data_IF_758466275009
#
_entry.id   IF_758466275009
#
_cell.length_a   1.000
_cell.length_b   1.000
_cell.length_c   1.000
_cell.angle_alpha   90.00
_cell.angle_beta   90.00
_cell.angle_gamma   90.00
#
_symmetry.space_group_name_H-M   'P 1'
#
loop_
_entity.id
_entity.type
_entity.pdbx_description
1 polymer ?
#
# COMPACT_ATOMS: atom_id res chain seq x y z
N UNK A 1 -29.00 -2.40 -7.42
CA UNK A 1 -27.58 -2.28 -6.82
C UNK A 1 -26.95 -1.32 -6.38
N UNK A 2 -26.14 -1.55 -5.14
CA UNK A 2 -25.48 -0.45 -4.48
C UNK A 2 -24.28 0.21 -5.39
N UNK A 3 -24.58 0.82 -5.81
CA UNK A 3 -22.97 2.41 -5.94
C UNK A 3 -21.85 1.66 -4.95
N UNK A 4 -21.09 1.03 -5.19
CA UNK A 4 -19.83 1.33 -4.18
C UNK A 4 -18.89 2.49 -5.41
N UNK A 5 -18.99 3.45 -4.45
CA UNK A 5 -18.07 4.42 -4.62
C UNK A 5 -16.51 4.28 -4.46
N UNK A 6 -15.82 3.67 -5.55
CA UNK A 6 -14.56 3.44 -6.09
C UNK A 6 -13.83 4.69 -6.33
N UNK A 7 -13.12 4.86 -4.62
CA UNK A 7 -12.17 6.18 -4.80
C UNK A 7 -10.96 5.70 -4.44
N UNK A 8 -9.99 6.27 -5.42
CA UNK A 8 -8.49 6.18 -5.22
C UNK A 8 -7.84 7.02 -4.34
N UNK A 9 -7.34 6.93 -3.19
CA UNK A 9 -6.81 7.30 -1.83
C UNK A 9 -5.48 7.81 -2.35
N UNK A 10 -5.46 9.08 -2.69
CA UNK A 10 -4.37 10.18 -3.17
C UNK A 10 -3.87 10.65 -1.73
N UNK A 11 -2.89 10.96 -1.19
CA UNK A 11 -2.33 11.84 -0.21
C UNK A 11 -0.85 12.29 -1.08
N UNK A 12 -0.80 14.11 -0.33
CA UNK A 12 0.32 14.56 -1.13
C UNK A 12 1.67 13.74 -1.74
N UNK A 13 2.19 12.63 -0.54
CA UNK A 13 3.52 12.05 -0.76
C UNK A 13 3.49 10.33 -0.36
N UNK A 14 1.81 9.88 -0.68
CA UNK A 14 1.16 8.58 -0.90
C UNK A 14 0.23 8.24 -1.33
N UNK A 15 -0.10 6.94 -2.12
CA UNK A 15 -1.12 6.95 -3.04
C UNK A 15 -1.69 5.46 -2.73
N UNK A 16 -2.71 4.81 -2.24
CA UNK A 16 -2.97 3.75 -2.28
C UNK A 16 -3.88 3.54 -4.08
N UNK A 17 -3.59 2.20 -4.23
CA UNK A 17 -4.06 1.62 -5.49
C UNK A 17 -5.10 0.29 -4.96
N UNK A 18 -5.88 -0.19 -5.85
CA UNK A 18 -6.58 -1.06 -5.91
C UNK A 18 -7.16 -1.67 -7.29
N UNK A 19 -8.11 -3.03 -6.91
CA UNK A 19 -8.30 -3.52 -7.86
C UNK A 19 -9.15 -2.82 -9.18
N UNK A 20 -10.16 -1.77 -8.64
CA UNK A 20 -10.56 -0.59 -9.16
C UNK A 20 -9.78 0.31 -9.91
N UNK A 21 -8.75 0.54 -9.66
CA UNK A 21 -7.65 0.91 -10.73
C UNK A 21 -7.39 0.72 -11.84
N UNK A 22 -7.45 -1.09 -12.12
CA UNK A 22 -7.04 -1.55 -13.09
C UNK A 22 -8.60 -2.60 -13.92
N UNK A 23 -9.82 -1.93 -13.28
CA UNK A 23 -10.81 -2.77 -13.90
C UNK A 23 -11.18 -2.14 -15.23
N UNK A 24 -11.59 -2.84 -16.08
CA UNK A 24 -12.57 -2.85 -17.18
C UNK A 24 -11.22 -2.67 -18.41
N UNK A 25 -11.49 -1.86 -18.79
CA UNK A 25 -10.63 -1.22 -20.30
C UNK A 25 -8.97 -1.16 -19.63
N UNK A 26 -9.19 0.19 -18.51
CA UNK A 26 -8.04 0.39 -17.82
C UNK A 26 -7.03 -0.75 -17.41
N UNK A 27 -6.13 -1.10 -18.00
CA UNK A 27 -5.31 -2.13 -17.97
C UNK A 27 -4.20 -1.35 -17.12
N UNK A 28 -3.85 0.06 -16.75
CA UNK A 28 -3.09 0.71 -16.55
C UNK A 28 -3.32 1.92 -15.48
N UNK A 29 -2.68 2.00 -14.21
CA UNK A 29 -2.94 3.02 -13.65
C UNK A 29 -1.62 3.28 -13.18
N UNK A 30 -1.15 4.48 -13.28
CA UNK A 30 0.05 5.59 -13.21
C UNK A 30 0.20 6.03 -12.00
N UNK A 31 1.49 5.78 -11.19
CA UNK A 31 1.35 6.80 -9.98
C UNK A 31 2.98 7.64 -9.81
N UNK A 32 2.93 8.24 -8.91
CA UNK A 32 4.03 8.94 -8.44
C UNK A 32 4.67 8.71 -8.05
N UNK A 33 6.91 8.77 -8.33
CA UNK A 33 8.04 8.40 -7.66
C UNK A 33 8.76 9.60 -7.81
N UNK A 34 8.25 11.00 -7.66
CA UNK A 34 9.40 11.99 -7.85
C UNK A 34 10.67 11.74 -7.70
N UNK A 35 10.83 11.61 -5.95
CA UNK A 35 12.55 11.99 -5.53
C UNK A 35 12.60 10.51 -5.40
N UNK A 36 11.56 9.27 -5.66
CA UNK A 36 11.98 8.26 -5.07
C UNK A 36 10.62 7.56 -4.62
N UNK A 37 10.62 6.49 -4.50
CA UNK A 37 9.50 5.99 -3.43
C UNK A 37 9.61 4.52 -3.36
N UNK A 38 8.93 4.23 -1.73
CA UNK A 38 8.94 2.74 -1.56
C UNK A 38 7.49 2.22 -1.61
N UNK A 39 7.59 0.97 -2.44
CA UNK A 39 6.15 0.33 -2.92
C UNK A 39 5.99 -0.66 -1.84
N UNK A 40 4.66 -1.29 -1.79
CA UNK A 40 4.78 -2.66 -0.71
C UNK A 40 3.21 -3.18 -1.56
N UNK A 41 2.77 -4.01 -1.41
CA UNK A 41 1.93 -4.68 -1.62
C UNK A 41 1.70 -6.42 -0.70
N UNK A 42 0.65 -6.80 -0.35
CA UNK A 42 0.04 -8.04 0.13
C UNK A 42 0.04 -8.92 -0.97
N UNK A 43 -0.60 -8.66 -1.99
CA UNK A 43 -0.94 -9.45 -3.19
C UNK A 43 -0.22 -10.53 -3.59
N UNK A 44 -0.67 -11.50 -3.56
CA UNK A 44 0.47 -12.53 -3.85
C UNK A 44 0.18 -13.01 -5.44
N UNK A 45 0.22 -11.98 -6.29
CA UNK A 45 0.16 -12.21 -8.11
C UNK A 45 1.45 -11.45 -8.63
N UNK A 46 1.68 -12.12 -9.42
CA UNK A 46 2.36 -12.57 -10.48
C UNK A 46 1.98 -11.72 -11.72
N UNK A 47 0.14 -11.36 -12.17
CA UNK A 47 -0.15 -11.59 -13.27
C UNK A 47 -0.38 -9.24 -13.23
N UNK A 48 0.08 -8.77 -11.92
CA UNK A 48 0.48 -7.06 -11.87
C UNK A 48 1.85 -6.84 -11.84
N UNK A 49 2.15 -6.08 -12.69
CA UNK A 49 3.46 -5.82 -12.67
C UNK A 49 3.64 -3.92 -12.31
N UNK A 50 4.71 -3.66 -12.01
CA UNK A 50 5.41 -2.15 -11.61
C UNK A 50 6.37 -1.88 -13.34
N UNK A 51 5.58 -1.32 -14.07
CA UNK A 51 6.57 -0.51 -15.43
C UNK A 51 6.93 0.67 -15.05
N UNK A 52 8.48 0.50 -15.78
CA UNK A 52 8.93 1.87 -15.26
C UNK A 52 8.40 3.00 -17.12
N UNK A 53 8.64 4.48 -16.93
CA UNK A 53 8.26 4.97 -18.41
C UNK A 53 8.64 4.29 -19.68
N UNK A 54 9.04 3.35 -19.41
CA UNK A 54 9.99 2.72 -20.72
C UNK A 54 9.17 1.51 -21.34
N UNK A 55 8.29 1.33 -20.32
CA UNK A 55 7.54 -0.01 -20.47
C UNK A 55 8.38 -1.06 -19.56
N UNK A 56 9.46 -0.99 -18.96
CA UNK A 56 10.62 -1.63 -18.18
C UNK A 56 10.01 -2.39 -16.76
N UNK A 57 9.62 -3.61 -16.92
CA UNK A 57 9.21 -4.31 -16.06
C UNK A 57 10.27 -4.64 -14.58
N UNK A 58 9.71 -3.86 -13.63
CA UNK A 58 10.44 -3.16 -12.21
C UNK A 58 10.51 -4.63 -11.64
N UNK A 59 9.61 -5.06 -10.95
CA UNK A 59 8.78 -6.35 -10.17
C UNK A 59 7.07 -6.46 -10.35
N UNK A 60 6.59 -7.66 -9.67
CA UNK A 60 5.76 -8.04 -9.49
C UNK A 60 4.80 -7.89 -8.61
N UNK A 61 3.77 -7.76 -7.86
CA UNK A 61 3.15 -7.63 -7.06
C UNK A 61 3.70 -8.94 -5.86
N UNK A 62 3.63 -10.21 -6.26
CA UNK A 62 4.12 -11.31 -5.68
C UNK A 62 5.62 -11.19 -5.48
N UNK A 63 6.48 -10.64 -6.10
CA UNK A 63 7.65 -10.09 -5.21
C UNK A 63 7.94 -9.75 -3.97
N UNK A 64 6.99 -8.40 -4.44
CA UNK A 64 6.53 -7.19 -2.96
C UNK A 64 6.57 -8.19 -2.02
N UNK A 65 5.17 -8.77 -2.07
CA UNK A 65 4.51 -9.57 -0.69
C UNK A 65 5.56 -11.20 -0.40
N UNK A 66 6.69 -11.03 -1.46
CA UNK A 66 7.68 -12.43 -0.51
C UNK A 66 8.56 -11.82 -0.23
N UNK A 67 9.15 -12.68 0.87
CA UNK A 67 10.19 -12.64 1.94
C UNK A 67 11.44 -11.31 1.87
N UNK A 68 11.64 -11.12 0.38
CA UNK A 68 13.07 -10.20 0.39
C UNK A 68 12.38 -8.03 0.70
N UNK A 69 11.15 -8.23 0.46
CA UNK A 69 10.50 -6.57 0.58
C UNK A 69 9.26 -6.95 1.87
N UNK A 70 8.67 -7.70 1.84
CA UNK A 70 7.68 -7.63 3.34
C UNK A 70 7.32 -6.20 3.67
N UNK A 71 7.79 -5.85 5.00
CA UNK A 71 6.76 -5.09 5.50
C UNK A 71 8.10 -3.47 5.47
N UNK A 72 9.08 -3.86 4.85
CA UNK A 72 9.87 -2.63 4.38
C UNK A 72 10.22 -1.97 3.15
N UNK A 73 9.26 -2.96 2.02
CA UNK A 73 8.69 -2.41 0.73
C UNK A 73 10.05 -2.13 -0.47
N UNK A 74 9.67 -2.03 -1.47
CA UNK A 74 10.77 -2.40 -2.37
C UNK A 74 11.13 -0.72 -2.74
N UNK A 75 12.54 0.21 -2.66
CA UNK A 75 12.91 1.07 -3.18
C UNK A 75 12.55 1.11 -4.84
N UNK A 76 11.94 2.64 -5.30
CA UNK A 76 12.23 2.69 -6.69
C UNK A 76 12.75 4.00 -6.75
N UNK A 77 13.59 4.35 -7.97
CA UNK A 77 14.49 5.42 -7.77
C UNK A 77 12.93 6.83 -8.84
N UNK A 78 13.84 7.88 -8.24
CA UNK A 78 12.76 9.06 -8.85
C UNK A 78 12.27 8.78 -10.61
N UNK A 79 11.43 8.71 -10.63
CA UNK A 79 10.08 8.80 -11.96
C UNK A 79 9.20 8.44 -11.86
N UNK A 80 8.45 8.50 -13.46
CA UNK A 80 6.93 7.75 -13.32
C UNK A 80 6.83 6.17 -13.49
N UNK A 81 5.98 5.70 -13.08
CA UNK A 81 6.03 4.42 -13.26
C UNK A 81 4.07 4.14 -13.03
N UNK A 82 4.08 3.08 -13.68
CA UNK A 82 2.83 2.20 -13.84
C UNK A 82 2.37 0.92 -13.14
N UNK A 83 1.35 0.87 -12.66
CA UNK A 83 0.80 -0.46 -12.63
C UNK A 83 0.36 -1.25 -13.82
N UNK A 84 0.33 -2.30 -14.21
CA UNK A 84 -0.24 -3.18 -15.64
C UNK A 84 -0.20 -4.03 -14.86
N UNK A 85 -1.43 -4.75 -16.07
CA UNK A 85 -1.93 -5.77 -15.63
C UNK A 85 -0.70 -6.36 -16.86
N UNK A 86 0.12 -7.58 -16.40
CA UNK A 86 1.31 -8.24 -16.74
C UNK A 86 0.92 -9.33 -17.55
N UNK A 87 1.77 -9.57 -18.96
CA UNK A 87 1.30 -10.21 -20.14
C UNK A 87 1.28 -11.68 -19.92
N UNK A 88 1.68 -12.48 -18.74
CA UNK A 88 1.92 -13.71 -17.78
C UNK A 88 0.47 -14.05 -17.97
N UNK A 89 -0.91 -13.39 -17.52
CA UNK A 89 -2.08 -13.38 -16.95
C UNK A 89 -3.51 -12.89 -18.02
N UNK A 90 -3.45 -13.30 -19.47
CA UNK A 90 -4.76 -12.66 -20.06
C UNK A 90 -5.59 -12.65 -19.44
N UNK A 91 -6.25 -13.25 -19.19
CA UNK A 91 -7.50 -13.75 -18.33
C UNK A 91 -6.99 -13.47 -17.25
N UNK A 92 -7.48 -12.11 -16.20
CA UNK A 92 -7.34 -12.47 -14.81
C UNK A 92 -8.68 -12.30 -14.45
N UNK A 93 -9.22 -13.82 -13.27
CA UNK A 93 -10.14 -13.85 -12.49
C UNK A 93 -10.17 -12.28 -11.70
N UNK A 94 -11.19 -12.12 -11.22
CA UNK A 94 -11.23 -11.09 -10.06
C UNK A 94 -10.61 -10.88 -9.38
N UNK A 95 -9.27 -10.43 -9.30
CA UNK A 95 -8.29 -10.28 -8.68
C UNK A 95 -8.45 -8.90 -7.39
N UNK A 96 -8.71 -9.27 -6.41
CA UNK A 96 -8.68 -8.25 -5.45
C UNK A 96 -7.01 -8.25 -5.10
N UNK A 97 -6.79 -6.53 -5.31
CA UNK A 97 -5.16 -6.50 -5.06
C UNK A 97 -4.92 -5.27 -3.84
N UNK A 98 -4.14 -4.67 -3.38
CA UNK A 98 -3.94 -3.58 -2.66
C UNK A 98 -2.47 -3.19 -3.06
N UNK A 99 -1.75 -2.09 -3.50
CA UNK A 99 -0.78 -1.16 -4.23
C UNK A 99 -0.53 0.02 -3.67
N UNK A 100 0.53 -0.20 -2.32
CA UNK A 100 0.83 0.94 -1.37
C UNK A 100 2.16 1.75 -1.83
N UNK A 101 2.00 3.21 -2.35
CA UNK A 101 3.35 3.80 -2.86
C UNK A 101 3.48 5.06 -1.47
N UNK A 102 4.87 5.25 -1.30
CA UNK A 102 5.21 6.46 -0.40
C UNK A 102 6.18 7.27 -1.11
N UNK A 103 6.40 8.20 -1.16
CA UNK A 103 7.22 8.78 -2.06
C UNK A 103 8.57 9.82 -0.66
N UNK A 104 9.72 9.83 -1.10
CA UNK A 104 10.35 9.92 -0.41
C UNK A 104 10.18 11.66 -0.07
N UNK A 105 10.48 11.92 1.52
CA UNK A 105 10.16 13.33 2.10
C UNK A 105 8.50 12.86 2.67
N UNK A 106 7.78 11.84 2.56
CA UNK A 106 6.71 11.86 3.54
C UNK A 106 7.14 11.48 4.89
N UNK A 107 6.17 12.20 5.89
CA UNK A 107 6.75 11.94 7.13
C UNK A 107 7.32 10.99 8.22
N UNK A 108 6.58 10.13 7.88
CA UNK A 108 6.77 8.35 8.10
C UNK A 108 7.70 7.12 6.97
N UNK A 109 8.07 7.97 5.97
CA UNK A 109 8.94 7.26 4.79
C UNK A 109 9.31 5.87 5.42
N UNK A 110 10.28 6.14 6.59
CA UNK A 110 11.25 4.60 6.94
C UNK A 110 10.47 3.87 7.29
N UNK A 111 8.81 4.28 8.12
CA UNK A 111 7.87 2.91 8.99
C UNK A 111 8.25 2.16 8.18
N UNK A 112 7.67 0.58 8.71
CA UNK A 112 7.44 -0.22 8.79
C UNK A 112 5.81 -0.41 7.86
N UNK A 113 5.65 -0.91 7.23
CA UNK A 113 4.09 -1.42 6.68
C UNK A 113 3.37 -2.75 6.67
N UNK A 114 2.66 -2.77 8.14
CA UNK A 114 2.11 -4.15 8.12
C UNK A 114 0.68 -4.04 7.14
N UNK A 115 0.46 -5.12 6.61
CA UNK A 115 -0.61 -5.38 6.23
C UNK A 115 -1.33 -6.67 7.56
N UNK A 116 -2.54 -6.35 7.91
CA UNK A 116 -3.71 -6.99 8.37
C UNK A 116 -4.72 -7.30 7.54
N UNK A 117 -5.12 -8.87 7.83
CA UNK A 117 -6.17 -9.56 7.36
C UNK A 117 -7.09 -9.59 8.86
N UNK A 118 -8.44 -10.18 8.90
CA UNK A 118 -9.28 -10.17 10.18
C UNK A 118 -8.28 -11.33 11.59
N UNK A 119 -7.96 -11.91 10.80
CA UNK A 119 -6.79 -12.99 11.93
C UNK A 119 -5.48 -13.45 11.50
N UNK A 120 -5.03 -11.97 11.80
CA UNK A 120 -4.04 -11.58 11.68
C UNK A 120 -3.81 -11.18 13.14
N UNK A 121 -2.76 -11.78 13.95
CA UNK A 121 -2.54 -11.03 15.36
C UNK A 121 -0.59 -10.88 15.09
N UNK A 122 -0.54 -9.96 15.92
CA UNK A 122 0.87 -9.20 15.89
C UNK A 122 1.30 -8.46 17.09
N UNK A 123 2.18 -8.72 17.74
CA UNK A 123 2.29 -8.62 18.94
C UNK A 123 3.87 -7.37 18.37
N UNK A 124 3.62 -6.31 19.17
CA UNK A 124 4.29 -5.14 19.44
C UNK A 124 5.07 -5.13 20.82
N UNK A 125 6.71 -5.58 21.06
CA UNK A 125 7.34 -6.00 22.28
C UNK A 125 7.99 -4.65 22.67
N UNK A 126 8.57 -3.46 21.54
CA UNK A 126 8.93 -2.88 21.70
C UNK A 126 8.20 -0.89 20.76
N UNK A 127 8.20 0.00 21.26
CA UNK A 127 7.60 1.38 21.18
C UNK A 127 7.95 1.08 19.51
N UNK A 128 7.49 1.47 18.33
CA UNK A 128 7.86 1.74 17.23
C UNK A 128 6.45 2.57 16.21
N UNK A 129 7.00 3.49 15.52
CA UNK A 129 5.80 3.97 14.69
C UNK A 129 5.87 2.61 13.41
N UNK A 130 4.70 2.91 13.20
CA UNK A 130 3.97 1.71 11.76
C UNK A 130 3.45 2.21 10.85
N UNK A 131 2.89 1.71 9.45
CA UNK A 131 1.91 1.92 8.94
C UNK A 131 0.60 0.49 9.00
N UNK A 132 -0.18 0.65 9.23
CA UNK A 132 -0.99 -0.71 9.10
C UNK A 132 -2.30 -0.33 8.16
N UNK A 133 -2.13 -1.28 7.19
CA UNK A 133 -3.14 -1.11 6.18
C UNK A 133 -3.92 -2.60 6.08
N UNK A 134 -5.11 -2.51 6.33
CA UNK A 134 -6.20 -3.19 6.44
C UNK A 134 -7.30 -3.29 5.26
N UNK A 135 -7.81 -4.59 4.90
CA UNK A 135 -8.78 -4.78 3.81
C UNK A 135 -9.88 -4.99 4.60
N UNK A 136 -9.70 -5.14 6.53
CA UNK A 136 -11.33 -5.12 7.19
C UNK A 136 -11.31 -3.38 7.20
N UNK A 137 -13.26 -3.40 7.54
CA UNK A 137 -13.65 -2.56 7.53
C UNK A 137 -13.30 -1.55 9.18
N UNK A 138 -12.60 -2.31 9.91
CA UNK A 138 -11.71 -2.35 11.05
C UNK A 138 -10.99 -2.63 11.82
N UNK A 139 -9.86 -2.50 12.23
CA UNK A 139 -8.83 -3.15 12.85
C UNK A 139 -9.10 -3.19 14.86
N UNK A 140 -9.31 -3.97 15.24
CA UNK A 140 -9.02 -4.38 16.53
C UNK A 140 -7.80 -4.52 17.16
N UNK A 141 -7.64 -3.30 17.81
CA UNK A 141 -6.13 -3.52 18.77
C UNK A 141 -6.70 -4.03 20.14
N UNK A 142 -6.04 -5.12 20.96
CA UNK A 142 -5.84 -5.68 22.01
C UNK A 142 -5.14 -6.27 22.66
N UNK A 143 -5.15 -6.15 24.06
CA UNK A 143 -4.13 -6.41 25.11
C UNK A 143 -2.52 -5.82 24.22
N UNK A 144 -2.43 -4.85 24.83
CA UNK A 144 -1.27 -3.40 25.36
C UNK A 144 -0.08 -4.04 26.44
N UNK A 145 0.62 -4.64 26.10
CA UNK A 145 1.38 -5.59 27.17
C UNK A 145 2.35 -4.21 27.18
N UNK A 146 3.28 -4.01 28.42
CA UNK A 146 3.80 -2.40 28.86
C UNK A 146 3.39 -1.63 28.72
N UNK A 147 2.12 -1.56 28.20
CA UNK A 147 2.00 0.35 29.01
C UNK A 147 1.14 0.89 30.17
N UNK A 148 2.15 2.14 30.79
CA UNK A 148 1.56 2.07 31.94
C UNK A 148 0.44 3.23 31.06
N UNK A 149 -0.90 3.71 32.65
CA UNK A 149 -1.86 4.50 31.82
C UNK A 149 -1.76 5.78 31.63
N UNK A 150 -0.16 6.34 31.95
CA UNK A 150 0.37 7.04 31.03
C UNK A 150 0.99 7.12 29.73
N UNK A 151 0.79 5.92 29.06
CA UNK A 151 1.65 5.81 27.76
C UNK A 151 0.60 5.11 26.67
N UNK A 152 -0.69 4.97 26.77
CA UNK A 152 -1.40 4.49 25.86
C UNK A 152 -1.19 5.15 24.42
N UNK A 153 -0.79 3.97 23.38
CA UNK A 153 -0.64 4.12 22.05
C UNK A 153 -1.66 5.08 21.70
N UNK A 154 -0.79 6.22 20.62
CA UNK A 154 -1.63 6.75 20.19
C UNK A 154 -2.00 6.32 18.80
N UNK A 155 -3.03 6.10 18.78
CA UNK A 155 -3.83 5.57 17.75
C UNK A 155 -3.89 6.55 16.38
N UNK A 156 -3.24 7.05 15.44
CA UNK A 156 -3.51 7.74 14.74
C UNK A 156 -4.03 7.52 13.35
N UNK A 157 -5.44 7.41 13.04
CA UNK A 157 -5.86 7.36 11.56
C UNK A 157 -6.18 8.60 10.74
N UNK A 158 -4.54 9.25 10.25
CA UNK A 158 -4.58 9.59 9.20
C UNK A 158 -3.79 9.12 8.35
N UNK A 159 -3.79 10.18 6.95
CA UNK A 159 -3.20 9.41 5.74
C UNK A 159 -1.68 9.48 6.20
N UNK A 160 -0.44 8.54 5.61
CA UNK A 160 0.74 9.08 6.02
C UNK A 160 1.38 10.37 5.89
N UNK A 161 0.41 11.07 5.28
CA UNK A 161 0.71 12.73 5.18
C UNK A 161 -0.19 13.25 5.82
N UNK A 162 -0.17 14.34 7.15
CA UNK A 162 -0.94 14.82 8.02
C UNK A 162 -2.66 15.45 6.96
N UNK A 163 -3.90 15.35 8.02
CA UNK A 163 -4.85 15.35 7.32
C UNK A 163 -5.51 16.85 6.92
N UNK A 164 -4.40 17.17 6.43
CA UNK A 164 -4.45 18.82 5.99
C UNK A 164 -4.50 18.72 4.16
N UNK A 165 -4.20 17.91 3.71
CA UNK A 165 -4.23 17.29 2.26
C UNK A 165 -4.98 16.48 2.09
N UNK A 166 -6.43 15.71 2.53
CA UNK A 166 -6.97 14.78 1.76
C UNK A 166 -7.73 15.54 0.33
N UNK A 167 -8.10 14.92 -0.82
CA UNK A 167 -8.40 15.27 -1.70
C UNK A 167 -9.48 13.81 -2.41
N UNK A 168 -10.46 13.79 -2.48
CA UNK A 168 -11.06 12.87 -2.96
C UNK A 168 -10.54 12.93 -4.33
N UNK A 169 -10.62 11.91 -5.64
CA UNK A 169 -9.97 12.11 -6.66
C UNK A 169 -11.38 11.45 -7.54
#
# INVERSE_FOLDING_TARGET
SSMNVEARVTFEKSEVLDTADLRGELNVASFRCSEGCRVFSPSLTNAIGVYDESGFEKLTLEDLSRGTYNNRGFELPGGTYQLKKGNRSPTLPDLSFVFYVVEKGAENYGSEVYYLNSDDKFLIETPKTMTILSTTGAVTFSSFLLFTPESLPNVYAAGYDSIRNCRAV
#
